data_IF_211153244292
#
_entry.id   IF_211153244292
#
_cell.length_a   1.000
_cell.length_b   1.000
_cell.length_c   1.000
_cell.angle_alpha   90.00
_cell.angle_beta   90.00
_cell.angle_gamma   90.00
#
_symmetry.space_group_name_H-M   'P 1'
#
loop_
_entity.id
_entity.type
_entity.pdbx_description
1 polymer ?
#
# COMPACT_ATOMS: atom_id res chain seq x y z
N UNK A 1 -2.13 5.50 -4.13
CA UNK A 1 -1.80 4.71 -2.88
C UNK A 1 -0.91 6.02 -2.27
N UNK A 2 -0.06 6.00 -1.09
CA UNK A 2 0.75 6.92 -0.58
C UNK A 2 1.71 6.81 -0.66
N UNK A 3 2.91 7.62 -0.71
CA UNK A 3 4.39 8.13 -1.35
C UNK A 3 4.71 8.02 0.38
N UNK A 4 5.22 7.42 1.29
CA UNK A 4 5.09 8.00 2.63
C UNK A 4 6.96 7.93 2.83
N UNK A 5 7.43 6.67 2.16
CA UNK A 5 8.55 5.98 2.92
C UNK A 5 9.76 6.41 1.54
N UNK A 6 10.78 6.31 2.36
CA UNK A 6 12.35 7.09 1.01
C UNK A 6 12.40 5.74 0.15
N UNK A 7 11.99 4.53 0.23
CA UNK A 7 12.29 2.82 -0.68
C UNK A 7 11.34 3.00 -1.92
N UNK A 8 9.92 4.16 -1.66
CA UNK A 8 9.26 4.01 -2.92
C UNK A 8 10.20 4.94 -3.70
N UNK A 9 11.16 6.24 -3.35
CA UNK A 9 11.65 7.08 -4.43
C UNK A 9 12.49 6.77 -5.05
N UNK A 10 13.50 5.23 -3.70
CA UNK A 10 14.74 4.86 -4.34
C UNK A 10 14.37 3.75 -5.75
N UNK A 11 12.96 3.22 -6.06
CA UNK A 11 12.82 2.65 -7.67
C UNK A 11 13.33 3.53 -8.40
N UNK A 12 12.66 5.11 -8.28
CA UNK A 12 13.21 5.53 -9.74
C UNK A 12 14.59 6.21 -9.45
N UNK A 13 15.08 6.71 -8.63
CA UNK A 13 16.37 6.77 -8.97
C UNK A 13 17.38 5.47 -9.21
N UNK A 14 17.38 3.88 -9.20
CA UNK A 14 17.49 3.40 -9.68
C UNK A 14 17.41 2.74 -10.92
N UNK A 15 16.47 3.52 -12.02
CA UNK A 15 15.96 3.47 -12.84
C UNK A 15 15.22 2.26 -13.04
N UNK A 16 14.09 1.24 -11.71
CA UNK A 16 13.52 0.46 -12.14
C UNK A 16 12.10 0.70 -12.27
N UNK A 17 11.78 1.83 -11.41
CA UNK A 17 10.46 2.98 -11.83
C UNK A 17 10.48 3.81 -13.02
N UNK A 18 9.09 4.64 -13.63
CA UNK A 18 9.34 5.57 -14.44
C UNK A 18 8.39 6.27 -13.99
N UNK A 19 7.00 5.76 -14.47
CA UNK A 19 5.69 6.54 -14.01
C UNK A 19 5.11 6.74 -12.98
N UNK A 20 4.74 7.38 -12.58
CA UNK A 20 4.19 7.27 -10.88
C UNK A 20 2.65 8.11 -10.55
N UNK A 21 1.36 7.74 -10.11
CA UNK A 21 0.03 8.06 -10.52
C UNK A 21 -0.07 7.73 -8.50
N UNK A 22 -0.20 8.93 -7.70
CA UNK A 22 -0.20 8.61 -6.16
C UNK A 22 -1.80 9.70 -5.58
N UNK A 23 -2.00 9.71 -4.22
CA UNK A 23 -2.65 10.34 -3.62
C UNK A 23 -2.18 11.11 -2.67
N UNK A 24 -1.38 11.01 -2.08
CA UNK A 24 -0.74 11.51 -1.04
C UNK A 24 0.82 11.36 -0.84
N UNK A 25 1.71 12.52 -0.42
CA UNK A 25 3.28 12.51 -0.51
C UNK A 25 3.80 12.46 0.60
N UNK A 26 3.55 12.85 2.11
CA UNK A 26 3.68 12.70 2.94
C UNK A 26 5.07 13.39 2.98
N UNK A 27 6.14 13.21 3.49
CA UNK A 27 7.51 14.07 4.26
C UNK A 27 8.08 14.10 2.25
N UNK A 28 7.77 12.89 1.44
CA UNK A 28 8.97 12.81 0.29
C UNK A 28 7.98 14.28 -0.42
N UNK A 29 7.28 15.08 -0.44
CA UNK A 29 7.14 15.76 -1.33
C UNK A 29 8.35 16.55 -2.44
N UNK A 30 9.03 16.87 -1.38
CA UNK A 30 10.72 17.36 -2.08
C UNK A 30 11.21 16.60 -2.80
N UNK A 31 11.39 15.48 -2.30
CA UNK A 31 11.97 14.39 -3.25
C UNK A 31 11.18 14.14 -4.38
N UNK A 32 9.89 14.25 -4.74
CA UNK A 32 9.26 13.96 -5.82
C UNK A 32 9.53 14.82 -6.71
N UNK A 33 9.41 16.54 -6.24
CA UNK A 33 9.71 17.16 -7.38
C UNK A 33 11.18 17.46 -7.79
N UNK A 34 12.27 17.07 -6.86
CA UNK A 34 13.55 16.99 -7.32
C UNK A 34 13.58 15.69 -8.63
N UNK A 35 13.15 14.66 -8.13
CA UNK A 35 13.39 13.50 -9.21
C UNK A 35 12.41 14.12 -10.22
N UNK A 36 11.38 14.47 -10.10
CA UNK A 36 10.38 15.68 -11.43
C UNK A 36 11.58 16.17 -12.84
N UNK A 37 12.57 17.24 -11.88
CA UNK A 37 13.00 18.20 -12.27
C UNK A 37 14.40 17.50 -12.79
N UNK A 38 15.10 16.35 -12.52
CA UNK A 38 15.79 15.88 -12.72
C UNK A 38 15.72 14.56 -14.04
N UNK A 39 14.34 14.59 -14.24
CA UNK A 39 13.64 13.73 -15.34
C UNK A 39 14.08 12.55 -14.91
N UNK A 40 13.85 11.93 -13.59
CA UNK A 40 14.11 10.70 -13.53
C UNK A 40 12.86 9.77 -12.83
N UNK A 41 11.63 10.56 -12.75
CA UNK A 41 10.35 10.38 -12.60
C UNK A 41 9.11 11.41 -13.13
N UNK A 42 8.14 10.32 -14.04
CA UNK A 42 7.18 11.43 -14.38
C UNK A 42 6.05 10.85 -14.08
N UNK A 43 5.61 12.30 -13.53
CA UNK A 43 4.16 12.07 -12.66
C UNK A 43 2.83 11.60 -13.68
N UNK A 44 1.60 11.15 -13.63
CA UNK A 44 0.96 10.93 -14.47
C UNK A 44 0.01 11.79 -13.67
N UNK A 45 -1.10 11.62 -12.57
CA UNK A 45 -1.74 12.58 -11.98
C UNK A 45 -1.50 12.28 -10.26
N UNK A 46 -1.85 13.16 -9.61
CA UNK A 46 -1.90 13.70 -8.51
C UNK A 46 -3.47 13.35 -8.30
N UNK A 47 -4.09 12.02 -7.53
CA UNK A 47 -5.70 11.65 -7.73
C UNK A 47 -6.02 11.94 -5.63
N UNK A 48 -7.28 12.01 -5.53
CA UNK A 48 -7.97 11.44 -3.97
C UNK A 48 -7.59 10.00 -4.12
N UNK A 49 -7.55 9.24 -3.36
CA UNK A 49 -7.68 7.93 -2.78
C UNK A 49 -8.90 7.49 -3.60
N UNK A 50 -10.20 7.51 -3.49
CA UNK A 50 -11.11 6.60 -3.98
C UNK A 50 -11.11 6.89 -5.62
N UNK A 51 -10.62 8.15 -6.29
CA UNK A 51 -10.35 7.99 -7.62
C UNK A 51 -9.50 7.09 -7.92
N UNK A 52 -8.18 7.06 -7.68
CA UNK A 52 -7.15 6.21 -8.10
C UNK A 52 -7.20 4.72 -7.83
N UNK A 53 -8.63 4.38 -6.86
CA UNK A 53 -8.57 3.35 -6.85
C UNK A 53 -9.93 2.61 -7.98
N UNK A 54 -10.92 3.81 -8.14
CA UNK A 54 -12.02 3.36 -9.20
C UNK A 54 -11.08 3.69 -10.44
N UNK A 55 -9.67 4.05 -11.24
CA UNK A 55 -8.59 4.02 -12.18
C UNK A 55 -8.25 2.70 -12.22
N UNK A 56 -8.31 1.62 -11.22
CA UNK A 56 -7.51 0.06 -11.17
C UNK A 56 -8.55 -0.63 -12.23
N UNK A 57 -9.83 -0.10 -12.08
CA UNK A 57 -10.77 -1.09 -12.95
C UNK A 57 -11.05 -0.34 -14.69
N UNK A 58 -10.34 0.58 -14.96
CA UNK A 58 -10.34 1.11 -16.15
C UNK A 58 -9.28 1.51 -16.61
N UNK A 59 -8.39 2.57 -16.39
CA UNK A 59 -7.51 2.67 -17.31
C UNK A 59 -6.43 2.76 -17.01
N UNK A 60 -5.83 2.58 -15.20
CA UNK A 60 -4.61 1.92 -14.34
C UNK A 60 -5.32 0.26 -13.97
N UNK A 61 -5.45 -0.59 -15.04
CA UNK A 61 -5.51 -1.83 -13.99
C UNK A 61 -4.63 -2.54 -14.00
N UNK A 62 -3.71 -2.84 -12.38
CA UNK A 62 -2.73 -3.32 -12.02
C UNK A 62 -2.31 -4.40 -12.61
N UNK A 63 -0.85 -4.45 -13.10
CA UNK A 63 -0.34 -5.70 -13.42
C UNK A 63 -0.38 -6.72 -12.04
N UNK A 64 0.46 -5.92 -11.25
CA UNK A 64 0.93 -6.25 -9.88
C UNK A 64 0.43 -5.70 -8.80
N UNK A 65 -0.08 -6.34 -7.68
CA UNK A 65 -0.23 -5.76 -6.59
C UNK A 65 0.66 -6.33 -5.31
N UNK A 66 1.77 -5.60 -4.85
CA UNK A 66 2.57 -5.53 -3.69
C UNK A 66 1.35 -5.09 -1.98
N UNK A 67 1.37 -6.09 -1.48
CA UNK A 67 0.66 -5.71 -0.23
C UNK A 67 1.00 -6.46 1.37
N UNK A 68 0.34 -5.94 2.78
CA UNK A 68 0.91 -6.55 3.94
C UNK A 68 -0.33 -6.73 4.68
N UNK A 69 -0.04 -8.02 5.19
CA UNK A 69 -1.32 -8.37 5.94
C UNK A 69 -0.56 -8.85 7.29
N UNK A 70 -0.97 -9.10 8.53
CA UNK A 70 -0.13 -9.50 9.72
C UNK A 70 -0.35 -11.13 9.77
N UNK A 71 -1.36 -11.89 9.15
CA UNK A 71 -0.72 -13.20 9.60
C UNK A 71 -1.74 -13.82 7.91
N UNK A 72 -1.08 -14.42 7.05
CA UNK A 72 -1.52 -15.63 6.53
C UNK A 72 -1.40 -17.23 6.99
N UNK A 73 -2.67 -18.03 5.89
CA UNK A 73 -2.73 -19.68 6.38
C UNK A 73 -1.70 -20.06 5.15
N UNK A 74 -1.72 -20.95 5.12
CA UNK A 74 -1.07 -21.67 3.76
C UNK A 74 -1.98 -22.14 2.31
N UNK A 75 -2.85 -21.46 2.73
CA UNK A 75 -3.90 -21.37 1.50
C UNK A 75 -4.24 -20.13 0.79
N UNK A 76 -3.37 -19.18 1.60
CA UNK A 76 -3.21 -17.89 1.33
C UNK A 76 -4.06 -16.89 1.82
N UNK A 77 -5.08 -17.23 2.51
CA UNK A 77 -6.18 -16.68 3.30
C UNK A 77 -5.33 -15.71 4.18
N UNK A 78 -5.50 -14.15 4.51
CA UNK A 78 -5.03 -12.86 4.56
C UNK A 78 -5.94 -12.22 5.76
N UNK A 79 -4.96 -12.10 7.11
CA UNK A 79 -5.52 -11.31 7.67
C UNK A 79 -5.16 -10.01 7.96
N UNK A 80 -5.75 -9.01 7.53
CA UNK A 80 -4.97 -7.67 7.33
C UNK A 80 -5.36 -6.74 8.83
N UNK A 81 -6.26 -7.47 9.29
CA UNK A 81 -6.49 -7.26 10.57
C UNK A 81 -7.01 -5.23 11.20
N UNK A 82 -6.80 -4.56 11.56
CA UNK A 82 -7.29 -3.05 12.14
C UNK A 82 -6.18 -1.99 11.12
N UNK A 83 -5.69 -2.94 9.97
CA UNK A 83 -4.76 -2.09 9.35
C UNK A 83 -5.49 -2.97 7.89
N UNK A 84 -6.94 -3.16 7.76
CA UNK A 84 -6.84 -3.46 6.37
C UNK A 84 -7.25 -2.31 5.22
N UNK A 85 -7.25 -1.17 5.69
CA UNK A 85 -7.45 -0.27 4.95
C UNK A 85 -7.62 -0.32 3.40
N UNK A 86 -6.62 0.13 2.61
CA UNK A 86 -6.88 0.33 1.00
C UNK A 86 -6.48 -1.07 0.32
N UNK A 87 -6.58 -2.24 1.39
CA UNK A 87 -6.08 -3.71 0.50
C UNK A 87 -7.26 -4.18 -0.09
N UNK A 88 -8.17 -4.33 0.02
CA UNK A 88 -9.55 -4.82 -0.37
C UNK A 88 -9.23 -4.38 -1.68
N UNK A 89 -9.13 -2.97 -1.95
CA UNK A 89 -9.41 -2.36 -3.62
C UNK A 89 -8.38 -2.39 -4.56
N UNK A 90 -7.15 -2.71 -3.64
CA UNK A 90 -5.75 -3.01 -4.35
C UNK A 90 -5.82 -4.52 -4.86
N UNK A 91 -6.17 -5.11 -4.52
CA UNK A 91 -6.18 -6.55 -4.38
C UNK A 91 -6.78 -7.24 -5.35
N UNK A 92 -8.48 -6.68 -5.34
CA UNK A 92 -9.44 -7.39 -6.06
C UNK A 92 -9.42 -6.56 -7.58
N UNK A 93 -8.61 -5.52 -7.81
CA UNK A 93 -8.26 -4.79 -9.32
C UNK A 93 -7.55 -5.57 -9.96
N UNK A 94 -6.22 -6.29 -9.14
CA UNK A 94 -5.25 -7.11 -9.73
C UNK A 94 -5.72 -8.62 -10.07
N UNK A 95 -6.31 -9.30 -8.96
CA UNK A 95 -7.27 -10.19 -8.90
C UNK A 95 -8.17 -10.56 -9.95
N UNK A 96 -8.57 -10.54 -10.24
CA UNK A 96 -9.65 -10.03 -11.30
C UNK A 96 -9.47 -9.81 -12.78
N UNK A 97 -8.22 -9.46 -12.74
CA UNK A 97 -7.59 -8.86 -14.00
C UNK A 97 -6.22 -9.63 -14.74
N UNK A 98 -6.24 -11.47 -13.92
CA UNK A 98 -5.04 -11.62 -14.32
C UNK A 98 -3.82 -11.19 -13.73
N UNK A 99 -3.89 -10.43 -13.01
CA UNK A 99 -2.78 -9.67 -12.27
C UNK A 99 -2.26 -10.56 -11.15
N UNK A 100 -0.81 -10.10 -10.66
CA UNK A 100 -0.07 -11.08 -9.65
C UNK A 100 0.06 -10.36 -8.39
N UNK A 101 -0.69 -10.93 -7.16
CA UNK A 101 -0.90 -10.35 -5.90
C UNK A 101 -0.06 -10.98 -4.79
N UNK A 102 0.62 -10.65 -4.78
CA UNK A 102 1.88 -10.95 -3.49
C UNK A 102 2.09 -9.90 -2.44
N UNK A 103 1.42 -10.80 -1.33
CA UNK A 103 1.19 -10.86 0.44
C UNK A 103 2.35 -10.68 0.85
N UNK A 104 3.42 -9.87 1.28
CA UNK A 104 3.83 -10.03 2.90
C UNK A 104 2.96 -10.26 4.07
N UNK A 105 3.46 -11.10 4.62
CA UNK A 105 3.27 -11.46 5.94
C UNK A 105 3.95 -11.15 7.26
N UNK A 106 3.59 -10.61 8.31
CA UNK A 106 4.35 -11.19 9.76
C UNK A 106 4.27 -12.40 9.96
N UNK A 107 3.68 -13.42 9.70
CA UNK A 107 3.34 -14.37 10.53
C UNK A 107 2.74 -15.34 9.49
N UNK A 108 3.28 -16.57 9.05
CA UNK A 108 2.35 -17.79 8.36
C UNK A 108 2.22 -18.69 9.31
N UNK A 109 0.30 -19.13 9.61
CA UNK A 109 0.27 -20.13 9.90
C UNK A 109 0.01 -21.21 9.66
N UNK A 110 -0.24 -22.75 9.89
CA UNK A 110 -0.27 -23.51 9.57
C UNK A 110 -1.92 -24.16 9.66
N UNK A 111 -2.80 -23.88 10.52
CA UNK A 111 -4.06 -23.91 10.53
C UNK A 111 -4.92 -22.78 10.20
N UNK A 112 -6.45 -23.11 9.22
CA UNK A 112 -6.81 -21.59 8.87
C UNK A 112 -7.43 -21.34 10.27
N UNK A 113 -7.55 -22.33 10.76
CA UNK A 113 -8.29 -21.82 12.39
C UNK A 113 -7.74 -20.64 13.59
N UNK A 114 -6.16 -21.07 12.80
CA UNK A 114 -5.56 -19.93 13.75
C UNK A 114 -5.25 -18.85 13.20
N UNK A 115 -6.03 -18.02 11.78
CA UNK A 115 -6.50 -16.89 11.69
C UNK A 115 -7.70 -16.18 12.74
N UNK A 116 -7.42 -14.83 13.07
CA UNK A 116 -8.31 -14.51 13.83
C UNK A 116 -9.68 -14.36 12.99
N UNK A 117 -9.54 -13.82 11.32
CA UNK A 117 -10.94 -13.61 10.65
C UNK A 117 -9.81 -13.79 9.14
N UNK A 118 -10.71 -13.76 8.13
CA UNK A 118 -9.83 -14.10 6.66
C UNK A 118 -10.87 -12.40 6.25
N UNK A 119 -9.46 -11.44 5.80
CA UNK A 119 -10.21 -10.14 5.48
C UNK A 119 -10.06 -10.15 3.89
N UNK A 120 -8.93 -11.30 3.37
CA UNK A 120 -9.04 -11.22 2.32
C UNK A 120 -8.45 -12.59 1.66
N UNK A 121 -9.78 -13.57 0.84
CA UNK A 121 -9.46 -14.76 0.82
C UNK A 121 -8.51 -15.20 -0.36
N UNK A 122 -7.82 -16.47 0.01
CA UNK A 122 -6.91 -16.85 -0.65
C UNK A 122 -6.71 -17.10 -1.87
N UNK A 123 -7.89 -17.10 -2.31
CA UNK A 123 -7.99 -17.92 -3.71
C UNK A 123 -7.90 -15.94 -4.53
N UNK A 124 -7.53 -14.66 -3.80
CA UNK A 124 -7.23 -14.17 -4.65
C UNK A 124 -5.62 -13.25 -4.39
N UNK A 125 -4.99 -14.10 -3.68
CA UNK A 125 -3.63 -13.66 -3.56
C UNK A 125 -2.85 -15.28 -4.37
N UNK A 126 -1.75 -14.59 -5.07
CA UNK A 126 -1.14 -15.60 -5.28
C UNK A 126 0.35 -16.40 -4.79
N UNK A 127 1.07 -15.33 -3.84
CA UNK A 127 2.00 -15.60 -3.40
C UNK A 127 2.09 -14.77 -1.66
N UNK A 128 2.18 -15.55 -0.94
CA UNK A 128 2.66 -15.21 0.72
C UNK A 128 3.86 -15.46 0.78
N UNK A 129 4.59 -13.90 1.30
CA UNK A 129 5.91 -14.22 1.81
C UNK A 129 6.12 -13.86 3.55
N UNK A 130 6.82 -14.51 4.09
CA UNK A 130 6.97 -14.12 5.35
C UNK A 130 8.19 -12.96 5.74
N UNK A 131 7.88 -12.13 5.91
CA UNK A 131 8.50 -10.42 5.97
C UNK A 131 9.60 -10.90 6.98
N UNK A 132 11.18 -9.88 6.80
CA UNK A 132 11.62 -10.33 8.04
C UNK A 132 11.93 -9.43 8.99
N UNK A 133 10.79 -8.45 9.26
CA UNK A 133 9.84 -8.23 10.68
C UNK A 133 8.80 -7.70 10.08
N UNK A 134 7.88 -7.33 11.05
CA UNK A 134 6.75 -6.82 10.78
C UNK A 134 6.28 -5.77 10.39
N UNK A 135 5.15 -5.42 9.43
CA UNK A 135 5.28 -4.49 8.55
C UNK A 135 5.19 -3.05 9.05
N UNK A 136 5.81 -1.49 8.48
CA UNK A 136 6.13 -0.76 9.13
C UNK A 136 4.30 0.07 8.94
N UNK A 137 3.65 0.61 10.60
CA UNK A 137 2.85 1.20 10.44
C UNK A 137 3.41 2.68 11.13
N UNK A 138 2.17 3.64 10.03
CA UNK A 138 2.96 5.18 10.49
C UNK A 138 1.38 5.34 11.85
N UNK A 139 1.68 6.30 12.51
CA UNK A 139 0.53 7.13 13.52
C UNK A 139 0.03 8.13 12.33
N UNK A 140 -0.07 8.18 11.56
CA UNK A 140 -0.29 9.24 10.21
C UNK A 140 -1.48 10.73 10.96
N UNK A 141 -2.57 9.73 11.56
CA UNK A 141 -3.48 10.60 12.12
C UNK A 141 -3.37 10.90 13.46
N UNK A 142 -2.48 10.78 14.40
CA UNK A 142 -1.98 10.70 15.65
C UNK A 142 -1.86 12.32 15.82
N UNK A 143 -1.88 13.00 17.04
CA UNK A 143 -2.10 14.22 17.01
C UNK A 143 -1.39 14.61 18.56
N UNK A 144 -0.64 14.69 19.01
CA UNK A 144 -0.34 15.22 20.57
C UNK A 144 -0.91 16.32 20.83
N UNK A 145 -2.28 16.47 21.95
CA UNK A 145 -2.67 17.44 21.91
C UNK A 145 -2.35 18.20 22.91
N UNK A 146 -1.14 18.56 23.38
CA UNK A 146 -0.31 18.83 24.22
C UNK A 146 -0.03 20.17 23.34
N UNK A 147 0.18 20.15 21.86
CA UNK A 147 0.36 20.86 20.59
C UNK A 147 -0.57 21.64 20.15
N UNK A 148 -2.18 21.43 20.96
CA UNK A 148 -3.45 21.87 20.21
C UNK A 148 -2.84 23.85 20.90
N UNK A 149 -2.86 24.53 19.84
CA UNK A 149 -3.02 26.20 20.82
C UNK A 149 -4.42 27.09 21.27
N UNK A 150 -4.24 27.94 22.04
CA UNK A 150 -5.79 28.73 22.10
C UNK A 150 -6.30 28.78 20.64
N UNK A 151 -5.93 29.40 19.56
CA UNK A 151 -6.35 29.61 18.23
C UNK A 151 -7.15 28.02 17.42
N UNK A 152 -6.68 26.95 18.33
CA UNK A 152 -7.11 25.93 17.41
C UNK A 152 -8.48 25.80 18.17
N UNK A 153 -9.37 26.02 19.42
CA UNK A 153 -9.99 25.73 20.58
C UNK A 153 -11.28 26.65 19.81
N UNK A 154 -11.02 28.40 19.75
CA UNK A 154 -11.56 29.25 19.87
C UNK A 154 -11.90 29.83 18.37
#
# INVERSE_FOLDING_TARGET
>A
PSVGRSEHLDLFEKGIARKLDFSFSGTQSLRISQLLEDGLLEIGAIHTYIELYSRLYVDLSPNVALIAGYKADRKGNLYTGPSTEDTPALVEAAAFHDGIVIAQVNELVDDECDLPRVDIPGSWIDYVVVADKPFFIEPLFTRDPRLIKQEHIL
#
